data_IF_465377486448
#
_entry.id   IF_465377486448
#
_cell.length_a   1.000
_cell.length_b   1.000
_cell.length_c   1.000
_cell.angle_alpha   90.00
_cell.angle_beta   90.00
_cell.angle_gamma   90.00
#
_symmetry.space_group_name_H-M   'P 1'
#
loop_
_entity.id
_entity.type
_entity.pdbx_description
1 polymer ?
#
# COMPACT_ATOMS: atom_id res chain seq x y z
N UNK A 1 56.22 26.70 24.19
CA UNK A 1 55.21 26.76 23.19
C UNK A 1 54.44 25.97 23.59
N UNK A 2 53.25 27.11 23.55
CA UNK A 2 51.41 26.62 23.89
C UNK A 2 51.21 25.84 22.55
N UNK A 3 50.39 24.63 22.62
CA UNK A 3 49.69 24.20 21.12
C UNK A 3 48.24 23.87 21.93
N UNK A 4 47.38 25.01 21.97
CA UNK A 4 45.86 25.00 21.67
C UNK A 4 45.37 23.94 20.64
N UNK A 5 44.92 22.48 20.91
CA UNK A 5 44.25 21.98 20.53
C UNK A 5 42.57 22.06 20.28
N UNK A 6 42.14 22.70 19.45
CA UNK A 6 40.61 22.82 19.42
C UNK A 6 39.95 21.72 18.70
N UNK A 7 39.64 20.45 19.76
CA UNK A 7 38.55 20.02 18.63
C UNK A 7 37.55 20.37 18.36
N UNK A 8 36.35 20.20 17.28
CA UNK A 8 34.99 20.15 17.58
C UNK A 8 34.18 19.12 17.33
N UNK A 9 33.41 19.89 18.31
CA UNK A 9 32.28 18.39 18.29
C UNK A 9 31.63 18.02 17.32
N UNK A 10 31.65 16.67 16.31
CA UNK A 10 30.63 16.66 15.72
C UNK A 10 29.54 16.14 15.98
N UNK A 11 28.31 17.02 16.44
CA UNK A 11 27.53 16.29 16.53
C UNK A 11 26.62 15.22 15.61
N UNK A 12 27.07 14.19 15.49
CA UNK A 12 26.03 13.45 14.42
C UNK A 12 24.38 13.10 15.15
N UNK A 13 24.01 14.35 14.18
CA UNK A 13 22.39 14.68 14.90
C UNK A 13 21.43 13.12 14.11
N UNK A 14 21.12 12.21 14.61
CA UNK A 14 20.35 11.23 13.39
C UNK A 14 18.97 11.72 13.95
N UNK A 15 18.99 12.49 12.93
CA UNK A 15 16.99 12.92 12.85
C UNK A 15 16.42 11.40 12.30
N UNK A 16 16.18 10.44 13.31
CA UNK A 16 15.68 9.25 12.85
C UNK A 16 13.93 9.77 12.55
N UNK A 17 13.65 10.15 11.53
CA UNK A 17 12.07 10.52 11.20
C UNK A 17 11.19 9.52 11.79
N UNK A 18 10.31 9.36 12.87
CA UNK A 18 9.63 8.52 13.60
C UNK A 18 8.62 8.71 12.43
N UNK A 19 8.58 8.07 11.42
CA UNK A 19 7.48 7.65 10.68
C UNK A 19 6.63 6.72 11.90
N UNK A 20 5.26 6.58 11.67
CA UNK A 20 4.89 5.72 12.58
C UNK A 20 5.48 4.03 12.23
N UNK A 21 5.76 3.60 13.10
CA UNK A 21 5.69 2.01 12.44
C UNK A 21 4.52 1.14 12.57
N UNK A 22 3.65 1.32 11.52
CA UNK A 22 2.82 0.33 11.29
C UNK A 22 3.59 -1.02 11.44
N UNK A 23 3.10 -1.54 12.38
CA UNK A 23 3.28 -2.93 12.81
C UNK A 23 3.11 -3.59 11.56
N UNK A 24 3.73 -4.66 10.66
CA UNK A 24 3.10 -5.11 9.56
C UNK A 24 3.04 -6.78 10.31
N UNK A 25 1.89 -6.81 10.74
CA UNK A 25 1.82 -8.08 11.22
C UNK A 25 1.92 -9.33 10.71
N UNK A 26 2.62 -10.30 10.78
CA UNK A 26 3.38 -11.38 10.01
C UNK A 26 1.61 -12.03 10.26
N UNK A 27 0.61 -11.92 9.04
CA UNK A 27 -0.47 -13.00 9.43
C UNK A 27 -0.40 -13.72 8.87
N UNK A 28 -0.76 -14.95 8.56
CA UNK A 28 -0.37 -16.30 8.04
C UNK A 28 -1.07 -16.54 7.09
N UNK A 29 -2.07 -15.72 6.97
CA UNK A 29 -3.65 -16.06 5.87
C UNK A 29 -3.58 -14.48 5.47
N UNK A 30 -3.74 -14.57 4.12
CA UNK A 30 -4.02 -13.24 3.26
C UNK A 30 -3.61 -13.15 1.69
N UNK A 31 -3.67 -12.14 1.08
CA UNK A 31 -3.71 -11.94 -0.03
C UNK A 31 -2.63 -10.27 -0.44
N UNK A 32 -1.64 -10.77 -1.59
CA UNK A 32 -1.50 -9.50 -1.97
C UNK A 32 -1.97 -9.43 -3.24
N UNK A 33 -2.26 -7.86 -3.05
CA UNK A 33 -2.36 -6.93 -4.35
C UNK A 33 -1.28 -6.81 -5.19
N UNK A 34 -0.82 -6.79 -5.97
CA UNK A 34 0.35 -6.15 -7.08
C UNK A 34 0.21 -5.17 -7.90
N UNK A 35 0.23 -4.19 -7.76
CA UNK A 35 0.19 -2.72 -8.55
C UNK A 35 1.38 -2.58 -9.66
N UNK A 36 0.93 -1.50 -10.50
CA UNK A 36 1.83 -1.18 -11.65
C UNK A 36 1.27 0.20 -12.31
N UNK A 37 2.08 1.10 -11.47
CA UNK A 37 1.92 2.85 -11.87
C UNK A 37 2.29 2.76 -13.44
N UNK A 38 0.87 3.95 -14.02
CA UNK A 38 1.14 3.86 -15.52
C UNK A 38 2.07 5.41 -15.55
N UNK A 39 2.19 6.24 -15.34
CA UNK A 39 3.67 7.29 -15.73
C UNK A 39 3.84 8.32 -14.11
N UNK A 40 4.74 9.30 -14.29
CA UNK A 40 5.39 9.98 -13.34
C UNK A 40 5.51 9.99 -11.84
N UNK A 41 5.93 9.42 -10.62
CA UNK A 41 6.04 9.46 -9.47
C UNK A 41 4.63 10.60 -8.82
N UNK A 42 3.11 9.84 -8.63
CA UNK A 42 2.70 11.21 -7.91
C UNK A 42 3.23 11.39 -6.67
N UNK A 43 3.22 12.74 -6.09
CA UNK A 43 3.60 13.13 -5.21
C UNK A 43 4.18 12.68 -3.88
N UNK A 44 2.86 11.45 -3.81
CA UNK A 44 2.42 10.89 -2.63
C UNK A 44 1.77 9.88 -2.95
N UNK A 45 2.85 8.31 -3.56
CA UNK A 45 2.32 6.74 -4.08
C UNK A 45 1.38 6.51 -3.21
N UNK A 46 2.13 6.62 -1.43
CA UNK A 46 1.25 6.10 -0.38
C UNK A 46 -0.18 6.11 -0.13
N UNK A 47 0.03 7.29 -0.30
CA UNK A 47 -1.71 7.64 0.24
C UNK A 47 -2.74 7.94 -0.73
N UNK A 48 -2.44 8.15 -2.06
CA UNK A 48 -3.29 7.53 -3.11
C UNK A 48 -3.34 6.12 -3.25
N UNK A 49 -2.67 5.27 -2.98
CA UNK A 49 -2.84 3.56 -3.47
C UNK A 49 -3.71 3.54 -2.13
N UNK A 50 -3.49 3.78 -0.83
CA UNK A 50 -4.01 3.49 0.29
C UNK A 50 -5.56 3.99 -0.23
N UNK A 51 -6.13 5.30 0.25
CA UNK A 51 -7.38 5.73 -0.56
C UNK A 51 -8.06 4.92 -1.28
N UNK A 52 -7.44 4.95 -2.58
CA UNK A 52 -8.02 4.39 -3.49
C UNK A 52 -8.30 2.63 -3.67
N UNK A 53 -7.68 1.92 -2.73
CA UNK A 53 -8.09 0.33 -2.48
C UNK A 53 -9.47 0.57 -1.14
N UNK A 54 -8.86 1.17 -0.38
CA UNK A 54 -10.37 1.59 0.67
C UNK A 54 -11.32 1.34 -0.68
N UNK A 55 -11.94 2.71 -1.13
CA UNK A 55 -12.85 2.77 -2.19
C UNK A 55 -12.84 1.68 -2.92
N UNK A 56 -12.24 1.18 -3.78
CA UNK A 56 -11.97 -0.35 -4.80
C UNK A 56 -12.73 -1.25 -3.72
N UNK A 57 -12.60 -1.36 -2.58
CA UNK A 57 -12.79 -2.35 -1.29
C UNK A 57 -14.47 -2.06 -1.42
N UNK A 58 -14.64 -1.18 -1.12
CA UNK A 58 -16.04 -0.63 -1.16
C UNK A 58 -17.21 -0.77 -1.89
N UNK A 59 -16.50 -0.26 -3.21
CA UNK A 59 -17.29 -1.11 -4.40
C UNK A 59 -17.36 -2.39 -4.72
N UNK A 60 -16.72 -3.15 -4.10
CA UNK A 60 -16.38 -4.62 -4.82
C UNK A 60 -16.95 -5.43 -3.47
N UNK A 61 -17.55 -4.90 -2.20
CA UNK A 61 -18.26 -5.77 -1.43
C UNK A 61 -19.30 -4.95 -0.67
N UNK A 62 -20.04 -4.20 -1.43
CA UNK A 62 -21.29 -3.48 -1.00
C UNK A 62 -21.42 -2.50 -0.07
N UNK A 63 -20.25 -1.77 0.16
CA UNK A 63 -20.25 -0.95 1.29
C UNK A 63 -19.55 -1.70 2.63
N UNK A 64 -19.28 -2.53 2.90
CA UNK A 64 -19.00 -3.44 4.45
C UNK A 64 -18.08 -2.56 4.98
N UNK A 65 -17.34 -1.53 4.70
CA UNK A 65 -16.76 -0.98 5.20
C UNK A 65 -15.19 -1.06 5.10
N UNK A 66 -14.06 -0.23 4.63
CA UNK A 66 -12.82 -0.61 5.02
C UNK A 66 -12.10 0.08 5.89
N UNK A 67 -11.23 -0.53 6.90
CA UNK A 67 -10.48 0.12 7.76
C UNK A 67 -9.16 -0.52 6.83
N UNK A 68 -8.03 0.59 7.19
CA UNK A 68 -6.73 0.58 7.28
C UNK A 68 -6.03 -0.60 7.78
N UNK A 69 -6.57 -1.35 9.01
CA UNK A 69 -6.23 -2.33 9.49
C UNK A 69 -6.55 -3.43 9.18
N UNK A 70 -6.72 -3.64 7.93
CA UNK A 70 -7.28 -4.84 7.03
C UNK A 70 -5.88 -4.80 5.96
N UNK A 71 -5.07 -4.15 5.96
CA UNK A 71 -3.83 -4.27 4.99
C UNK A 71 -2.61 -3.72 5.42
N UNK A 72 -1.58 -4.35 5.09
CA UNK A 72 0.29 -3.85 5.06
C UNK A 72 -0.31 -3.21 3.53
N UNK A 73 -0.03 -1.70 3.98
CA UNK A 73 0.55 -1.00 2.86
C UNK A 73 2.05 -0.16 2.82
N UNK A 74 2.99 -0.86 3.28
CA UNK A 74 4.32 -0.52 3.77
C UNK A 74 5.09 -0.59 2.15
N UNK A 75 4.43 -1.34 1.35
CA UNK A 75 5.13 -1.32 -0.05
C UNK A 75 4.06 -0.41 -1.14
N UNK A 76 3.70 0.50 -0.64
CA UNK A 76 2.97 1.31 -1.22
C UNK A 76 3.80 2.51 -1.77
N UNK A 77 5.24 3.01 -0.77
CA UNK A 77 5.60 4.03 -0.51
C UNK A 77 7.33 4.39 -2.40
N UNK A 78 7.65 2.79 -2.58
CA UNK A 78 8.41 2.17 -3.61
C UNK A 78 8.18 1.44 -4.41
N UNK A 79 8.33 1.38 -5.50
CA UNK A 79 7.94 0.07 -6.58
C UNK A 79 9.19 -0.88 -6.22
N UNK A 80 8.84 -2.37 -6.32
CA UNK A 80 7.73 -2.42 -6.46
C UNK A 80 5.91 -2.23 -5.77
N UNK A 81 4.97 -1.48 -6.24
CA UNK A 81 4.25 -1.49 -5.34
C UNK A 81 3.09 -2.72 -4.93
N UNK A 82 2.41 -2.70 -3.55
CA UNK A 82 1.55 -4.20 -3.23
C UNK A 82 0.95 -3.20 -2.03
N UNK A 83 0.10 -4.15 -2.16
CA UNK A 83 -0.71 -3.96 -0.43
C UNK A 83 -1.30 -5.52 -0.20
N UNK A 84 -0.84 -5.75 0.92
CA UNK A 84 -1.29 -7.28 1.25
C UNK A 84 -2.28 -6.77 2.41
N UNK A 85 -3.21 -7.97 2.46
CA UNK A 85 -5.17 -7.64 2.92
C UNK A 85 -4.92 -8.72 3.69
N UNK A 86 -5.09 -8.49 4.60
CA UNK A 86 -5.31 -9.73 6.16
C UNK A 86 -6.81 -10.20 6.20
N UNK A 87 -6.53 -11.49 5.77
CA UNK A 87 -8.13 -12.07 6.25
C UNK A 87 -8.59 -12.54 6.97
N UNK A 88 -7.85 -12.49 8.23
CA UNK A 88 -8.49 -12.98 9.51
C UNK A 88 -9.03 -11.72 10.53
N UNK A 89 -8.99 -10.20 9.57
CA UNK A 89 -9.54 -8.63 10.06
C UNK A 89 -10.26 -8.47 9.28
N UNK A 90 -10.96 -8.95 8.02
CA UNK A 90 -11.87 -8.40 7.32
C UNK A 90 -13.46 -9.22 7.67
N UNK A 91 -14.65 -8.60 8.39
CA UNK A 91 -15.43 -8.95 8.61
C UNK A 91 -16.41 -9.69 7.10
N UNK A 92 -16.98 -10.82 7.64
CA UNK A 92 -17.26 -11.52 6.12
C UNK A 92 -16.36 -11.95 5.21
N UNK A 93 -15.14 -11.94 5.14
CA UNK A 93 -13.90 -12.30 4.50
C UNK A 93 -12.64 -12.73 5.52
N UNK A 94 -12.95 -13.97 5.97
CA UNK A 94 -12.16 -14.32 7.02
C UNK A 94 -11.38 -15.05 6.76
N UNK A 95 -11.54 -15.71 5.56
CA UNK A 95 -10.91 -17.00 4.64
C UNK A 95 -9.98 -16.10 3.59
N UNK A 96 -8.43 -16.86 3.17
CA UNK A 96 -7.86 -16.75 2.01
C UNK A 96 -8.69 -17.21 1.01
N UNK A 97 -9.58 -17.98 0.87
CA UNK A 97 -10.96 -17.87 -0.65
C UNK A 97 -11.70 -16.87 -0.54
N UNK A 98 -12.28 -16.54 0.72
CA UNK A 98 -13.47 -15.66 0.32
C UNK A 98 -12.45 -13.87 0.14
N UNK A 99 -11.50 -13.58 0.65
CA UNK A 99 -10.65 -13.13 0.22
C UNK A 99 -10.37 -12.43 -1.20
N UNK A 100 -9.45 -13.92 -1.79
CA UNK A 100 -9.54 -13.97 -3.11
C UNK A 100 -10.18 -14.19 -3.83
N UNK A 101 -11.74 -14.43 -3.63
CA UNK A 101 -12.95 -14.24 -4.52
C UNK A 101 -13.36 -12.74 -4.79
N UNK A 102 -12.82 -12.02 -3.74
CA UNK A 102 -13.21 -10.73 -4.12
C UNK A 102 -11.56 -9.61 -5.08
N UNK A 103 -10.44 -10.28 -4.19
CA UNK A 103 -9.75 -9.19 -4.95
C UNK A 103 -9.43 -9.60 -6.46
N UNK A 104 -9.34 -10.77 -6.65
CA UNK A 104 -8.92 -11.89 -7.80
C UNK A 104 -9.89 -10.99 -8.66
N UNK A 105 -11.55 -10.57 -9.16
CA UNK A 105 -12.00 -9.77 -9.71
C UNK A 105 -11.33 -8.35 -10.09
N UNK A 106 -9.97 -7.81 -9.21
CA UNK A 106 -9.79 -6.84 -9.76
C UNK A 106 -8.48 -6.83 -10.84
N UNK A 107 -8.15 -8.23 -10.90
CA UNK A 107 -6.79 -8.55 -11.89
C UNK A 107 -7.24 -7.57 -12.89
N UNK A 108 -6.59 -6.88 -14.30
CA UNK A 108 -6.50 -6.27 -15.17
C UNK A 108 -7.49 -4.66 -14.87
N UNK A 109 -7.98 -4.62 -13.39
CA UNK A 109 -8.34 -3.26 -13.70
C UNK A 109 -7.82 -2.31 -12.42
N UNK A 110 -8.49 -1.33 -12.55
CA UNK A 110 -7.55 -0.55 -12.29
C UNK A 110 -8.07 0.32 -10.77
N UNK A 111 -7.01 1.04 -10.00
CA UNK A 111 -7.95 1.24 -8.53
C UNK A 111 -8.14 2.88 -8.63
N UNK A 112 -8.45 3.47 -9.76
CA UNK A 112 -9.07 4.59 -9.89
C UNK A 112 -10.29 4.25 -11.13
N UNK A 113 -10.02 4.06 -12.41
CA UNK A 113 -10.74 4.33 -13.16
C UNK A 113 -11.65 3.13 -13.55
N UNK A 114 -12.90 3.46 -13.57
CA UNK A 114 -14.06 2.54 -13.47
C UNK A 114 -14.22 2.05 -14.91
N UNK A 115 -13.37 2.31 -15.73
CA UNK A 115 -13.20 2.15 -17.44
C UNK A 115 -11.90 1.11 -17.21
N UNK A 116 -12.14 0.17 -18.30
CA UNK A 116 -10.88 -1.23 -18.45
C UNK A 116 -9.67 -0.51 -18.92
N UNK A 117 -9.72 0.88 -19.20
CA UNK A 117 -8.83 1.14 -19.85
C UNK A 117 -8.46 3.14 -19.11
N UNK A 118 -7.30 3.58 -18.86
CA UNK A 118 -7.35 4.21 -17.76
C UNK A 118 -7.45 5.76 -19.10
N UNK A 119 -8.17 6.63 -18.47
CA UNK A 119 -8.14 7.63 -19.44
C UNK A 119 -6.50 8.17 -19.47
N UNK A 120 -5.79 8.10 -20.77
CA UNK A 120 -4.92 8.37 -20.79
C UNK A 120 -3.84 9.22 -20.49
N UNK A 121 -3.16 9.58 -19.45
CA UNK A 121 -2.68 10.78 -18.77
C UNK A 121 -3.40 11.39 -17.72
N UNK A 122 -4.08 10.34 -16.89
CA UNK A 122 -4.31 10.13 -15.08
C UNK A 122 -3.21 10.19 -14.35
N UNK A 123 -2.36 10.71 -13.67
CA UNK A 123 -0.93 10.72 -12.65
C UNK A 123 -2.05 10.02 -11.69
N UNK A 124 -1.66 8.68 -11.02
CA UNK A 124 -1.67 7.99 -9.59
C UNK A 124 -2.67 7.29 -9.58
N UNK A 125 -2.85 6.70 -11.09
CA UNK A 125 -3.94 5.32 -11.30
C UNK A 125 -3.01 4.47 -11.21
N UNK A 126 -3.02 3.17 -10.40
CA UNK A 126 -2.53 1.93 -10.43
C UNK A 126 -3.52 0.71 -11.19
N UNK A 127 -2.31 0.00 -12.14
CA UNK A 127 -3.18 -1.07 -12.43
C UNK A 127 -3.49 -2.51 -11.51
N UNK A 128 -3.71 -3.26 -11.54
CA UNK A 128 -3.95 -4.43 -10.42
C UNK A 128 -3.00 -5.54 -11.22
N UNK A 129 -2.12 -5.95 -11.19
CA UNK A 129 -1.68 -7.08 -12.00
C UNK A 129 -1.53 -8.12 -11.83
N UNK A 130 -1.38 -8.56 -10.46
CA UNK A 130 -2.04 -9.97 -9.60
C UNK A 130 -2.51 -10.00 -8.11
N UNK A 131 -2.96 -11.08 -8.40
CA UNK A 131 -3.14 -11.67 -6.95
C UNK A 131 -2.67 -13.06 -6.27
N UNK A 132 -1.91 -12.39 -5.19
CA UNK A 132 -1.13 -13.43 -4.61
C UNK A 132 -1.51 -14.44 -3.49
N UNK A 133 -2.06 -15.18 -2.82
CA UNK A 133 -2.49 -15.42 -1.93
C UNK A 133 -1.78 -16.85 -0.75
N UNK A 134 -1.50 -16.63 0.84
CA UNK A 134 -0.58 -17.52 1.23
C UNK A 134 -1.64 -18.21 2.63
#
# INVERSE_FOLDING_TARGET
MRFTLAAPLAALALSASAAPAVVARSSTSGCTVSLASTMTTPASPAENILMKTMIKWNNSTSGSGFSSSYCDWSNTTRAPFSVFFYADTIPDYETTDELAAVLDTWVGTWLVSSNSTPASGRPGDYNVTAVTCV
#
